data_IF_250117797751
#
_entry.id   IF_250117797751
#
_cell.length_a   1.000
_cell.length_b   1.000
_cell.length_c   1.000
_cell.angle_alpha   90.00
_cell.angle_beta   90.00
_cell.angle_gamma   90.00
#
_symmetry.space_group_name_H-M   'P 1'
#
loop_
_entity.id
_entity.type
_entity.pdbx_description
1 polymer ?
#
# COMPACT_ATOMS: atom_id res chain seq x y z
N UNK A 1 17.46 45.93 -15.52
CA UNK A 1 16.85 44.85 -14.24
C UNK A 1 15.48 44.49 -14.27
N UNK A 2 15.06 43.90 -15.13
CA UNK A 2 13.68 43.48 -14.74
C UNK A 2 12.81 42.09 -15.27
N UNK A 3 14.33 41.37 -16.50
CA UNK A 3 13.57 40.45 -16.89
C UNK A 3 14.11 38.69 -16.30
N UNK A 4 14.81 38.96 -15.30
CA UNK A 4 15.42 38.08 -14.69
C UNK A 4 14.45 37.35 -13.33
N UNK A 5 13.49 38.25 -12.83
CA UNK A 5 12.12 37.61 -12.16
C UNK A 5 10.94 36.89 -12.73
N UNK A 6 11.14 36.88 -13.81
CA UNK A 6 9.78 35.90 -14.37
C UNK A 6 10.37 34.50 -14.46
N UNK A 7 11.59 34.46 -14.91
CA UNK A 7 11.95 32.71 -14.54
C UNK A 7 11.92 32.29 -13.32
N UNK A 8 12.15 32.57 -12.57
CA UNK A 8 12.02 31.92 -10.78
C UNK A 8 10.78 31.39 -10.71
N UNK A 9 9.64 32.11 -10.98
CA UNK A 9 8.22 31.78 -10.44
C UNK A 9 7.52 30.70 -11.50
N UNK A 10 8.32 30.24 -12.90
CA UNK A 10 7.74 29.18 -13.16
C UNK A 10 8.18 28.09 -12.80
N UNK A 11 10.00 27.63 -11.99
CA UNK A 11 10.55 27.27 -11.84
C UNK A 11 9.94 26.75 -9.97
N UNK A 12 9.13 27.23 -9.57
CA UNK A 12 9.15 27.14 -7.94
C UNK A 12 7.60 25.98 -8.08
N UNK A 13 6.81 25.87 -9.02
CA UNK A 13 5.62 25.03 -9.36
C UNK A 13 5.74 23.76 -9.69
N UNK A 14 7.27 23.51 -10.47
CA UNK A 14 7.55 21.84 -10.58
C UNK A 14 7.94 21.70 -9.59
N UNK A 15 8.62 21.92 -8.78
CA UNK A 15 9.21 21.64 -7.37
C UNK A 15 7.55 21.30 -6.63
N UNK A 16 6.56 22.33 -6.01
CA UNK A 16 6.07 21.79 -4.96
C UNK A 16 4.88 20.46 -5.87
N UNK A 17 5.02 20.31 -6.97
CA UNK A 17 4.38 19.38 -7.59
C UNK A 17 4.67 18.17 -7.39
N UNK A 18 6.15 17.58 -7.49
CA UNK A 18 6.66 16.45 -7.29
C UNK A 18 6.25 15.49 -6.10
N UNK A 19 6.69 17.15 -5.42
CA UNK A 19 6.43 16.69 -3.33
C UNK A 19 4.89 16.13 -3.33
N UNK A 20 3.82 16.24 -3.61
CA UNK A 20 2.51 16.05 -3.72
C UNK A 20 2.47 14.37 -4.01
N UNK A 21 3.12 13.69 -5.03
CA UNK A 21 3.40 12.64 -5.35
C UNK A 21 4.06 11.76 -4.33
N UNK A 22 5.03 12.13 -4.11
CA UNK A 22 6.05 11.13 -3.17
C UNK A 22 5.40 11.11 -1.28
N UNK A 23 4.71 12.68 -1.29
CA UNK A 23 4.07 12.33 0.10
C UNK A 23 2.86 11.51 -0.31
N UNK A 24 2.05 11.85 -0.71
CA UNK A 24 0.70 10.63 -1.38
C UNK A 24 1.19 9.51 -1.31
N UNK A 25 2.11 8.96 -2.01
CA UNK A 25 2.70 7.22 -1.49
C UNK A 25 3.29 6.93 -0.36
N UNK A 26 3.89 7.86 0.41
CA UNK A 26 4.85 7.68 1.32
C UNK A 26 3.54 7.50 2.44
N UNK A 27 2.33 8.42 2.58
CA UNK A 27 0.85 8.19 2.91
C UNK A 27 0.34 6.86 2.64
N UNK A 28 -0.26 6.14 1.27
CA UNK A 28 -0.63 5.33 1.18
C UNK A 28 0.28 3.61 1.76
N UNK A 29 2.03 4.16 1.91
CA UNK A 29 2.76 3.12 2.61
C UNK A 29 2.20 3.10 4.22
N UNK A 30 2.21 4.11 4.58
CA UNK A 30 2.30 4.02 6.03
C UNK A 30 0.69 3.93 6.46
N UNK A 31 -0.17 3.75 5.79
CA UNK A 31 -1.45 4.11 6.52
C UNK A 31 -2.46 3.29 6.23
N UNK A 32 -2.14 2.82 4.52
CA UNK A 32 -3.57 1.34 4.18
C UNK A 32 -2.58 0.26 3.72
N UNK A 33 -1.54 0.35 3.10
CA UNK A 33 -0.95 -0.88 2.54
C UNK A 33 -0.24 -1.89 3.86
N UNK A 34 -0.08 -1.67 5.02
CA UNK A 34 -0.15 -2.89 5.65
C UNK A 34 -1.01 -3.60 6.04
N UNK A 35 -2.16 -2.97 6.46
CA UNK A 35 -3.46 -3.43 6.75
C UNK A 35 -4.20 -3.75 5.56
N UNK A 36 -4.33 -3.16 4.05
CA UNK A 36 -4.59 -3.76 3.02
C UNK A 36 -4.04 -4.87 2.88
N UNK A 37 -2.98 -5.10 2.67
CA UNK A 37 -2.15 -6.56 2.54
C UNK A 37 -2.41 -7.52 3.49
N UNK A 38 -2.33 -7.08 4.47
CA UNK A 38 -2.63 -8.35 5.87
C UNK A 38 -4.32 -9.00 5.65
N UNK A 39 -4.76 -7.92 5.31
CA UNK A 39 -6.40 -8.46 4.98
C UNK A 39 -6.62 -9.66 3.72
N UNK A 40 -5.61 -8.64 2.80
CA UNK A 40 -5.68 -9.79 1.40
C UNK A 40 -4.92 -10.55 1.62
N UNK A 41 -3.93 -11.02 2.24
CA UNK A 41 -2.64 -12.21 3.05
C UNK A 41 -4.13 -12.93 3.94
N UNK A 42 -5.10 -13.07 4.87
CA UNK A 42 -5.53 -13.13 5.58
C UNK A 42 -6.96 -14.12 5.10
N UNK A 43 -7.34 -13.33 3.87
CA UNK A 43 -8.89 -13.47 3.06
C UNK A 43 -8.64 -14.52 2.07
N UNK A 44 -6.96 -14.97 2.30
CA UNK A 44 -6.55 -15.84 0.92
C UNK A 44 -6.40 -15.32 -0.13
N UNK A 45 -6.63 -13.79 -0.76
CA UNK A 45 -6.76 -13.13 -1.66
C UNK A 45 -5.33 -12.70 -2.69
N UNK A 46 -4.63 -13.66 -2.95
CA UNK A 46 -3.08 -13.96 -3.26
C UNK A 46 -2.85 -13.52 -4.78
N UNK A 47 -4.22 -13.38 -5.45
CA UNK A 47 -3.87 -12.68 -7.26
C UNK A 47 -3.77 -10.75 -6.39
N UNK A 48 -5.12 -10.71 -5.81
CA UNK A 48 -5.05 -9.18 -5.18
C UNK A 48 -4.16 -8.38 -4.25
N UNK A 49 -3.25 -9.30 -3.59
CA UNK A 49 -2.26 -9.14 -2.70
C UNK A 49 -1.26 -8.67 -3.65
N UNK A 50 -1.00 -10.03 -5.10
CA UNK A 50 0.20 -9.67 -5.73
C UNK A 50 0.17 -8.23 -6.42
N UNK A 51 -1.24 -8.27 -6.67
CA UNK A 51 -1.65 -7.08 -7.43
C UNK A 51 -1.36 -5.69 -6.87
N UNK A 52 -1.86 -5.52 -5.88
CA UNK A 52 -1.28 -4.26 -4.68
C UNK A 52 0.18 -3.85 -4.15
N UNK A 53 0.90 -5.15 -4.65
CA UNK A 53 2.22 -5.27 -4.09
C UNK A 53 3.17 -4.76 -5.42
N UNK A 54 2.35 -5.06 -6.71
CA UNK A 54 3.08 -4.73 -7.58
C UNK A 54 2.84 -2.96 -8.31
N UNK A 55 1.18 -2.57 -7.95
CA UNK A 55 0.97 -1.17 -8.33
C UNK A 55 2.28 -0.38 -7.00
N UNK A 56 2.27 -0.65 -6.11
CA UNK A 56 3.04 -0.30 -5.03
C UNK A 56 4.57 -0.04 -5.38
N UNK A 57 4.70 -0.95 -5.59
CA UNK A 57 6.04 -0.69 -6.27
C UNK A 57 7.12 0.00 -7.41
N UNK A 58 5.46 -0.58 -8.43
CA UNK A 58 5.66 0.46 -9.79
C UNK A 58 5.58 2.09 -9.72
N UNK A 59 4.87 2.11 -8.25
CA UNK A 59 4.39 3.53 -8.15
C UNK A 59 5.79 4.49 -7.28
N UNK A 60 6.76 3.55 -6.38
CA UNK A 60 7.84 3.79 -5.50
C UNK A 60 9.03 3.92 -6.77
N UNK A 61 9.24 3.14 -7.73
CA UNK A 61 9.95 3.27 -9.10
C UNK A 61 9.64 4.37 -9.79
N UNK A 62 8.46 5.03 -10.11
CA UNK A 62 8.17 5.89 -11.58
C UNK A 62 8.27 7.02 -10.51
N UNK A 63 8.40 7.52 -9.14
CA UNK A 63 8.19 8.24 -8.32
C UNK A 63 9.41 9.39 -8.50
N UNK A 64 9.23 10.28 -8.80
CA UNK A 64 11.03 11.15 -9.34
C UNK A 64 11.51 11.45 -7.58
N UNK A 65 10.63 11.18 -6.53
CA UNK A 65 10.97 11.98 -5.36
C UNK A 65 11.83 11.13 -4.17
N UNK A 66 11.16 9.48 -4.78
CA UNK A 66 11.75 8.94 -4.31
C UNK A 66 13.39 8.42 -3.86
N UNK A 67 13.98 8.10 -3.04
CA UNK A 67 15.09 7.56 -3.49
C UNK A 67 14.90 6.09 -4.09
N UNK A 68 15.78 5.70 -5.03
CA UNK A 68 14.75 4.79 -5.88
C UNK A 68 15.78 3.37 -5.12
N UNK A 69 16.89 3.94 -4.56
CA UNK A 69 18.05 2.80 -3.80
C UNK A 69 17.57 2.62 -2.14
N UNK A 70 16.64 3.11 -1.93
CA UNK A 70 15.99 2.61 -0.72
C UNK A 70 14.64 1.59 -1.30
N UNK A 71 14.23 1.53 -2.38
CA UNK A 71 13.11 0.76 -2.41
C UNK A 71 12.84 -0.82 -2.16
N UNK A 72 14.33 -1.79 -1.87
CA UNK A 72 14.53 -2.87 -1.44
C UNK A 72 13.91 -2.66 0.36
N UNK A 73 14.53 -1.70 0.98
CA UNK A 73 14.41 -1.28 2.53
C UNK A 73 12.94 -0.83 2.39
N UNK A 74 12.16 -0.18 1.86
CA UNK A 74 10.64 0.21 2.19
C UNK A 74 10.08 -1.07 1.58
N UNK A 75 10.58 -1.87 0.70
CA UNK A 75 9.63 -3.28 0.32
C UNK A 75 9.89 -4.33 1.97
N UNK A 76 10.89 -4.16 2.35
CA UNK A 76 11.50 -4.79 3.54
C UNK A 76 10.56 -4.52 4.98
N UNK A 77 10.17 -3.52 4.79
CA UNK A 77 9.74 -2.77 6.07
C UNK A 77 7.92 -2.88 6.06
N UNK A 78 7.82 -2.87 4.61
CA UNK A 78 6.32 -3.04 4.57
C UNK A 78 5.85 -4.23 4.92
N UNK A 79 7.22 -5.53 4.23
CA UNK A 79 6.37 -6.83 4.62
C UNK A 79 6.20 -7.26 6.23
N UNK A 80 7.30 -6.60 6.60
CA UNK A 80 7.17 -6.90 8.21
C UNK A 80 6.04 -6.02 9.03
N UNK A 81 5.71 -4.93 8.38
CA UNK A 81 4.42 -4.27 8.76
C UNK A 81 3.09 -5.82 8.48
N UNK A 82 3.12 -5.81 7.56
CA UNK A 82 2.22 -6.34 6.81
C UNK A 82 1.75 -8.06 7.75
N UNK A 83 3.38 -8.50 8.60
CA UNK A 83 3.25 -9.56 9.04
C UNK A 83 2.52 -9.40 10.70
N UNK A 84 3.15 -8.16 10.85
CA UNK A 84 2.32 -7.91 11.99
C UNK A 84 1.42 -7.34 12.05
N UNK A 85 0.68 -6.83 11.28
CA UNK A 85 -0.96 -6.95 11.25
C UNK A 85 -1.63 -7.78 10.92
N UNK A 86 -1.09 -8.81 10.05
CA UNK A 86 -1.44 -10.06 9.96
C UNK A 86 -1.82 -10.90 11.06
N UNK A 87 -0.92 -10.70 12.04
CA UNK A 87 -0.60 -11.40 13.40
C UNK A 87 -1.83 -10.84 14.38
N UNK A 88 -1.79 -9.45 14.59
CA UNK A 88 -2.25 -8.81 15.61
C UNK A 88 -3.95 -8.80 15.13
N UNK A 89 -4.16 -9.33 13.74
CA UNK A 89 -5.87 -8.60 13.32
C UNK A 89 -6.41 -10.65 14.21
N UNK A 90 -5.24 -11.42 14.05
CA UNK A 90 -5.95 -12.65 14.08
C UNK A 90 -6.00 -13.85 13.59
N UNK A 91 -5.80 -13.73 12.34
CA UNK A 91 -5.67 -14.64 11.43
C UNK A 91 -5.19 -16.19 11.70
N UNK A 92 -3.60 -16.24 12.50
CA UNK A 92 -2.98 -17.62 12.54
C UNK A 92 -3.90 -17.85 13.50
N UNK A 93 -4.51 -17.21 14.53
CA UNK A 93 -5.28 -18.20 15.18
C UNK A 93 -6.47 -18.80 14.73
N UNK A 94 -7.19 -18.03 13.74
CA UNK A 94 -8.14 -18.60 13.11
C UNK A 94 -7.43 -19.88 13.04
N UNK A 95 -6.51 -19.55 11.56
CA UNK A 95 -5.61 -21.37 11.29
C UNK A 95 -5.30 -22.51 12.11
N UNK A 96 -5.12 -21.55 13.19
CA UNK A 96 -4.37 -22.82 13.97
C UNK A 96 -5.93 -23.43 14.86
N UNK A 97 -6.79 -22.66 14.79
CA UNK A 97 -8.12 -23.65 15.69
C UNK A 97 -8.51 -24.42 13.95
N UNK A 98 -8.72 -24.01 12.81
CA UNK A 98 -8.84 -25.28 12.01
C UNK A 98 -7.98 -26.62 11.80
N UNK A 99 -6.16 -25.81 11.93
CA UNK A 99 -5.56 -26.96 11.44
C UNK A 99 -5.57 -28.18 13.14
N UNK A 100 -6.03 -27.32 14.51
CA UNK A 100 -6.67 -28.14 15.58
C UNK A 100 -7.41 -29.71 15.45
N UNK A 101 -8.37 -29.51 14.47
CA UNK A 101 -9.37 -30.27 14.64
C UNK A 101 -10.57 -30.07 15.37
N UNK A 102 -10.67 -29.43 16.18
CA UNK A 102 -11.27 -29.40 17.67
C UNK A 102 -12.88 -28.60 17.08
N UNK A 103 -13.84 -29.73 17.37
CA UNK A 103 -15.20 -29.47 17.37
C UNK A 103 -15.83 -28.49 17.92
N UNK A 104 -16.59 -28.06 16.60
CA UNK A 104 -17.44 -26.35 16.96
C UNK A 104 -17.10 -25.32 16.39
N UNK A 105 -17.74 -24.28 16.27
CA UNK A 105 -17.38 -23.25 15.15
C UNK A 105 -15.79 -22.48 15.77
N UNK A 106 -15.55 -21.86 14.29
CA UNK A 106 -14.13 -21.08 14.88
C UNK A 106 -14.34 -20.11 15.71
N UNK A 107 -13.93 -19.67 16.59
CA UNK A 107 -14.45 -18.37 17.53
C UNK A 107 -13.72 -17.05 16.67
N UNK A 108 -12.98 -17.61 15.73
CA UNK A 108 -12.02 -16.12 14.60
C UNK A 108 -12.96 -16.47 13.06
N UNK A 109 -14.22 -17.26 12.97
CA UNK A 109 -14.74 -16.96 11.77
C UNK A 109 -14.85 -15.95 11.38
N UNK A 110 -15.47 -15.02 12.18
CA UNK A 110 -15.92 -13.17 11.78
C UNK A 110 -14.91 -12.53 10.99
N UNK A 111 -13.28 -13.13 11.00
CA UNK A 111 -12.18 -12.47 10.32
C UNK A 111 -12.70 -13.30 8.60
N UNK A 112 -13.00 -13.83 8.37
CA UNK A 112 -13.40 -14.45 6.75
C UNK A 112 -14.63 -13.56 6.51
N UNK A 113 -15.66 -13.23 7.88
CA UNK A 113 -17.32 -12.41 7.46
C UNK A 113 -17.05 -11.54 6.65
N UNK A 114 -15.56 -10.59 7.09
CA UNK A 114 -15.13 -9.26 6.27
C UNK A 114 -14.75 -9.43 5.31
N UNK A 115 -13.79 -10.15 5.01
CA UNK A 115 -13.39 -10.42 3.44
C UNK A 115 -13.85 -9.67 2.48
N UNK A 116 -14.72 -10.07 1.99
CA UNK A 116 -15.41 -9.16 0.91
C UNK A 116 -15.45 -7.61 1.02
N UNK A 117 -15.47 -6.84 2.12
CA UNK A 117 -15.33 -5.39 2.14
C UNK A 117 -14.06 -4.93 2.27
N UNK A 118 -13.44 -6.07 2.78
CA UNK A 118 -11.72 -5.62 3.09
C UNK A 118 -11.44 -5.50 1.85
N UNK A 119 -11.38 -6.94 1.08
CA UNK A 119 -10.92 -6.95 -0.08
C UNK A 119 -11.11 -5.21 -1.54
N UNK A 120 -12.50 -4.93 -1.27
CA UNK A 120 -12.88 -3.97 -1.96
C UNK A 120 -12.39 -3.15 -1.33
N UNK A 121 -12.24 -2.71 -0.34
CA UNK A 121 -11.36 -1.75 0.50
C UNK A 121 -9.98 -1.79 -0.41
N UNK A 122 -9.06 -2.54 -0.22
CA UNK A 122 -7.76 -2.75 -0.57
C UNK A 122 -7.83 -2.40 -2.35
N UNK A 123 -8.52 -2.87 -2.76
CA UNK A 123 -8.78 -2.99 -4.26
C UNK A 123 -9.31 -1.34 -4.71
N UNK A 124 -9.81 -0.68 -3.57
CA UNK A 124 -9.74 0.45 -4.08
C UNK A 124 -8.89 1.16 -3.84
N UNK A 125 -7.86 1.21 -3.36
CA UNK A 125 -6.74 1.93 -2.75
C UNK A 125 -6.00 1.19 -3.48
N UNK A 126 -5.63 0.34 -4.22
CA UNK A 126 -4.97 -0.21 -5.42
C UNK A 126 -4.63 0.61 -6.69
N UNK A 127 -6.05 1.03 -6.71
CA UNK A 127 -6.45 2.14 -7.96
C UNK A 127 -6.02 3.17 -7.87
N UNK A 128 -6.02 3.64 -6.29
CA UNK A 128 -6.01 5.02 -5.75
C UNK A 128 -3.57 5.33 -6.04
N UNK A 129 -3.35 4.20 -5.53
CA UNK A 129 -2.08 3.88 -6.26
C UNK A 129 -1.58 4.26 -7.43
N UNK A 130 -2.12 3.26 -8.15
CA UNK A 130 -2.05 3.45 -9.66
C UNK A 130 -2.02 4.69 -10.02
N UNK A 131 -3.14 5.39 -9.71
CA UNK A 131 -3.44 7.21 -10.41
C UNK A 131 -2.74 8.08 -9.82
N UNK A 132 -1.76 7.77 -8.58
CA UNK A 132 -0.48 8.69 -8.29
C UNK A 132 0.42 7.73 -9.20
N UNK A 133 0.48 6.69 -9.36
CA UNK A 133 2.28 6.06 -10.48
C UNK A 133 1.47 6.75 -12.01
N UNK A 134 0.33 7.11 -12.50
CA UNK A 134 -0.42 7.46 -13.46
C UNK A 134 -0.05 9.14 -14.04
N UNK A 135 -0.20 9.63 -12.66
CA UNK A 135 0.44 11.18 -12.49
C UNK A 135 1.82 11.41 -12.23
N UNK A 136 2.13 10.75 -12.24
CA UNK A 136 3.76 10.42 -11.60
C UNK A 136 4.46 10.61 -13.27
N UNK A 137 4.20 9.57 -14.01
CA UNK A 137 4.53 9.79 -15.25
C UNK A 137 3.99 10.42 -16.38
N UNK A 138 3.30 11.06 -15.83
CA UNK A 138 2.39 12.20 -16.56
C UNK A 138 3.07 13.59 -16.82
N UNK A 139 3.85 13.41 -16.19
CA UNK A 139 4.75 14.54 -16.10
C UNK A 139 6.04 14.96 -16.97
#
# INVERSE_FOLDING_TARGET
MKVFLKAAMVCGCLLGSFQAVGGEIEYFFKTHAPLDLARLKGCGETLAYDGYLRSLTKSLEVSPEINHAKIPEFLRILNTQVENEYYLMGYPNYLEFEASGRSGPNPHAWLLEKCPEDVKKATLNRIKINDIAIKALSR
#
